data_IF_025333975034
#
_entry.id   IF_025333975034
#
_cell.length_a   1.000
_cell.length_b   1.000
_cell.length_c   1.000
_cell.angle_alpha   90.00
_cell.angle_beta   90.00
_cell.angle_gamma   90.00
#
_symmetry.space_group_name_H-M   'P 1'
#
loop_
_entity.id
_entity.type
_entity.pdbx_description
1 polymer ?
#
# COMPACT_ATOMS: atom_id res chain seq x y z
N UNK A 1 3.08 -9.39 -3.88
CA UNK A 1 3.63 -9.88 -2.99
C UNK A 1 2.70 -8.93 -1.87
N UNK A 2 2.36 -9.48 -1.18
CA UNK A 2 1.30 -9.00 0.01
C UNK A 2 2.22 -9.23 1.28
N UNK A 3 2.20 -7.96 2.46
CA UNK A 3 2.87 -8.28 3.80
C UNK A 3 1.84 -7.22 4.34
N UNK A 4 2.08 -7.49 5.79
CA UNK A 4 1.39 -6.90 6.82
C UNK A 4 2.28 -5.74 7.66
N UNK A 5 1.76 -4.67 7.45
CA UNK A 5 2.60 -3.01 8.00
C UNK A 5 1.94 -2.62 9.01
N UNK A 6 2.33 -1.88 9.80
CA UNK A 6 1.67 -0.47 10.68
C UNK A 6 1.71 0.77 10.35
N UNK A 7 0.40 1.40 10.13
CA UNK A 7 -0.04 2.76 9.13
C UNK A 7 0.10 3.49 10.65
N UNK A 8 0.54 5.08 10.10
CA UNK A 8 0.27 5.65 10.96
C UNK A 8 -0.33 7.65 10.11
N UNK A 9 -1.26 8.06 10.78
CA UNK A 9 -2.15 8.78 10.05
C UNK A 9 -3.44 9.71 10.92
N UNK A 10 -4.15 10.28 10.71
CA UNK A 10 -4.73 10.88 10.39
C UNK A 10 -6.47 10.39 11.60
N UNK A 11 -6.67 8.83 11.49
CA UNK A 11 -7.13 8.21 11.84
C UNK A 11 -7.03 8.22 13.38
N UNK A 12 -7.95 9.06 13.85
CA UNK A 12 -6.90 8.97 15.62
C UNK A 12 -7.23 8.03 16.39
N UNK A 13 -5.83 7.86 17.11
CA UNK A 13 -5.98 8.10 19.24
C UNK A 13 -5.95 9.66 19.57
N UNK A 14 -7.24 9.16 20.30
CA UNK A 14 -7.21 10.61 20.82
C UNK A 14 -5.64 10.35 21.83
N UNK A 15 -4.51 11.58 21.93
CA UNK A 15 -4.19 11.48 23.04
C UNK A 15 -4.20 11.96 24.47
N UNK A 16 -4.97 11.50 24.90
CA UNK A 16 -5.34 11.63 26.67
C UNK A 16 -4.24 11.85 27.58
N UNK A 17 -3.83 13.02 28.03
CA UNK A 17 -2.32 13.67 28.52
C UNK A 17 -3.19 12.99 29.78
N UNK A 18 -2.13 12.34 30.41
CA UNK A 18 -2.11 12.61 32.08
C UNK A 18 -0.42 12.80 32.28
N UNK A 19 -0.83 14.06 33.43
CA UNK A 19 0.46 13.98 33.69
C UNK A 19 1.63 14.14 33.44
N UNK A 20 1.53 14.73 32.12
CA UNK A 20 2.88 15.03 31.67
C UNK A 20 4.12 14.51 30.99
N UNK A 21 3.91 13.04 30.67
CA UNK A 21 5.01 12.27 29.82
C UNK A 21 4.32 11.80 28.51
N UNK A 22 4.44 12.38 27.33
CA UNK A 22 4.45 11.69 25.79
C UNK A 22 3.37 11.07 25.35
N UNK A 23 3.34 11.40 24.13
CA UNK A 23 2.80 10.80 23.01
C UNK A 23 2.73 9.25 22.47
N UNK A 24 1.12 8.47 22.90
CA UNK A 24 0.75 7.26 22.28
C UNK A 24 0.72 7.42 21.20
N UNK A 25 2.24 6.92 20.35
CA UNK A 25 1.98 6.36 18.59
C UNK A 25 0.95 5.18 18.35
N UNK A 26 -0.42 5.23 18.45
CA UNK A 26 -1.30 4.35 18.30
C UNK A 26 -1.13 3.89 16.68
N UNK A 27 -0.10 3.10 16.10
CA UNK A 27 0.02 2.36 14.79
C UNK A 27 -1.49 1.38 14.44
N UNK A 28 -2.00 1.37 13.39
CA UNK A 28 -3.15 0.77 13.22
C UNK A 28 -2.78 -0.43 12.30
N UNK A 29 -3.01 -1.51 12.16
CA UNK A 29 -2.56 -2.67 10.99
C UNK A 29 -3.43 -2.29 9.63
N UNK A 30 -2.08 -2.84 8.67
CA UNK A 30 -2.70 -2.18 7.40
C UNK A 30 -2.25 -3.70 6.70
N UNK A 31 -2.29 -3.54 5.53
CA UNK A 31 -1.85 -4.56 4.70
C UNK A 31 -1.15 -4.01 3.72
N UNK A 32 -0.29 -4.15 3.00
CA UNK A 32 0.32 -3.82 1.57
C UNK A 32 0.04 -4.75 0.44
N UNK A 33 0.16 -3.99 -0.56
CA UNK A 33 0.39 -5.07 -1.34
C UNK A 33 1.28 -4.43 -2.56
N UNK A 34 2.14 -5.04 -2.69
CA UNK A 34 2.86 -4.98 -3.87
C UNK A 34 2.46 -5.76 -5.06
N UNK A 35 2.00 -5.38 -6.01
CA UNK A 35 1.77 -5.70 -7.69
C UNK A 35 2.56 -5.18 -8.84
N UNK A 36 3.49 -6.07 -9.54
CA UNK A 36 4.24 -5.55 -10.69
C UNK A 36 3.11 -5.74 -11.81
N UNK A 37 2.84 -4.45 -13.11
CA UNK A 37 2.21 -4.62 -13.70
C UNK A 37 2.67 -4.17 -15.16
N UNK A 38 1.98 -4.58 -16.25
CA UNK A 38 2.56 -3.47 -17.86
C UNK A 38 1.49 -2.41 -17.53
N UNK A 39 2.51 -1.29 -18.14
CA UNK A 39 1.95 -0.26 -18.52
C UNK A 39 0.94 0.36 -18.41
N UNK A 40 0.44 -0.71 -19.68
CA UNK A 40 -1.13 -0.28 -19.51
C UNK A 40 -1.87 -1.25 -19.26
N UNK A 41 -1.54 -1.42 -18.16
CA UNK A 41 -2.64 -1.98 -17.08
C UNK A 41 -2.50 -1.05 -15.77
N UNK A 42 -1.85 -0.37 -15.44
CA UNK A 42 -1.61 0.93 -14.60
C UNK A 42 -3.19 1.50 -14.01
N UNK A 43 -3.68 2.08 -14.91
CA UNK A 43 -4.64 3.22 -14.91
C UNK A 43 -6.07 1.71 -14.73
N UNK A 44 -6.25 0.80 -15.06
CA UNK A 44 -7.24 0.01 -14.76
C UNK A 44 -7.03 -0.80 -13.33
N UNK A 45 -5.70 -1.10 -13.10
CA UNK A 45 -5.43 -1.76 -12.18
C UNK A 45 -5.64 -0.80 -10.50
N UNK A 46 -5.03 0.39 -10.64
CA UNK A 46 -5.97 1.28 -9.50
C UNK A 46 -7.09 1.54 -9.76
N UNK A 47 -7.49 1.79 -10.58
CA UNK A 47 -9.62 2.20 -10.99
C UNK A 47 -9.68 1.15 -9.84
N UNK A 48 -9.35 -0.67 -10.02
CA UNK A 48 -9.86 -1.81 -9.61
C UNK A 48 -9.66 -1.83 -8.18
N UNK A 49 -8.28 -1.42 -7.90
CA UNK A 49 -8.35 -1.27 -6.47
C UNK A 49 -8.80 0.13 -5.52
N UNK A 50 -8.75 1.37 -6.07
CA UNK A 50 -9.57 2.19 -5.35
C UNK A 50 -10.89 1.61 -5.49
N UNK A 51 -11.42 1.13 -6.27
CA UNK A 51 -13.14 1.11 -5.89
C UNK A 51 -13.58 -0.48 -4.93
N UNK A 52 -12.88 -1.25 -5.07
CA UNK A 52 -12.66 -2.25 -4.17
C UNK A 52 -12.21 -2.31 -2.29
N UNK A 53 -11.39 -0.88 -2.30
CA UNK A 53 -10.58 -0.57 -0.88
C UNK A 53 -11.04 -0.04 -0.19
N UNK A 54 -11.98 1.53 -1.44
CA UNK A 54 -13.34 2.15 -0.78
C UNK A 54 -14.25 2.19 0.40
N UNK A 55 -14.20 2.42 1.38
CA UNK A 55 -15.22 2.66 2.31
C UNK A 55 -16.30 3.38 3.14
N UNK A 56 -15.55 4.79 2.36
CA UNK A 56 -15.46 6.30 2.30
C UNK A 56 -15.16 6.72 3.97
N UNK A 57 -14.31 5.97 4.99
CA UNK A 57 -14.02 6.39 5.81
C UNK A 57 -12.62 7.00 5.80
N UNK A 58 -12.38 7.32 6.95
CA UNK A 58 -10.94 7.24 7.28
C UNK A 58 -9.95 6.53 7.52
N UNK A 59 -9.03 5.95 6.75
CA UNK A 59 -7.75 4.79 6.76
C UNK A 59 -7.98 3.66 5.53
N UNK A 60 -8.73 4.35 4.50
CA UNK A 60 -9.21 3.31 3.26
C UNK A 60 -7.56 3.45 2.54
N UNK A 61 -6.47 4.45 2.90
CA UNK A 61 -5.06 4.40 2.92
C UNK A 61 -4.66 4.87 1.50
N UNK A 62 -3.69 4.44 0.89
CA UNK A 62 -2.90 5.43 -0.18
C UNK A 62 -2.69 4.19 -1.46
N UNK A 63 -2.57 4.89 -2.44
CA UNK A 63 -1.71 3.83 -3.44
C UNK A 63 -0.73 4.61 -4.24
N UNK A 64 0.26 3.58 -4.37
CA UNK A 64 1.63 4.65 -4.49
C UNK A 64 1.96 3.98 -6.72
N UNK A 65 2.18 4.64 -7.32
CA UNK A 65 2.73 4.15 -8.85
C UNK A 65 4.15 4.40 -8.86
N UNK A 66 4.94 3.26 -8.76
CA UNK A 66 6.55 3.37 -9.34
C UNK A 66 7.01 3.10 -10.47
N UNK A 67 7.64 3.53 -11.37
CA UNK A 67 8.22 2.41 -12.52
C UNK A 67 9.22 1.75 -11.94
N UNK A 68 9.21 0.65 -12.81
CA UNK A 68 10.04 -0.72 -12.55
C UNK A 68 10.87 -0.78 -13.75
N UNK A 69 12.62 -0.42 -13.36
CA UNK A 69 13.44 -0.08 -14.77
C UNK A 69 13.46 -1.77 -15.16
N UNK A 70 13.21 -2.73 -15.09
CA UNK A 70 13.58 -3.93 -14.86
C UNK A 70 12.74 -5.16 -14.24
N UNK A 71 12.36 -6.20 -14.42
CA UNK A 71 11.66 -6.97 -14.23
C UNK A 71 12.17 -8.48 -14.46
N UNK A 72 12.96 -9.07 -13.47
CA UNK A 72 13.16 -10.46 -14.35
C UNK A 72 12.82 -12.20 -13.37
N UNK A 73 11.99 -12.94 -14.33
CA UNK A 73 11.38 -14.28 -13.95
C UNK A 73 12.86 -15.31 -13.50
N UNK A 74 13.11 -15.25 -12.33
CA UNK A 74 13.68 -16.09 -12.06
C UNK A 74 14.13 -17.36 -12.42
N UNK A 75 12.55 -18.45 -12.40
CA UNK A 75 12.80 -19.61 -13.14
C UNK A 75 13.29 -19.60 -15.07
N UNK A 76 13.06 -18.73 -15.27
CA UNK A 76 13.39 -18.45 -17.25
C UNK A 76 14.26 -17.99 -17.47
N UNK A 77 14.15 -16.69 -16.83
CA UNK A 77 15.50 -15.46 -17.28
C UNK A 77 14.54 -14.68 -18.07
N UNK A 78 13.35 -14.50 -18.31
CA UNK A 78 12.78 -13.92 -19.18
C UNK A 78 12.41 -12.24 -18.41
N UNK A 79 12.67 -11.30 -18.64
CA UNK A 79 12.42 -9.88 -18.66
C UNK A 79 11.48 -9.59 -18.74
N UNK A 80 11.02 -8.09 -18.02
CA UNK A 80 9.59 -6.88 -18.29
C UNK A 80 8.67 -7.88 -18.72
N UNK A 81 7.85 -7.67 -19.56
CA UNK A 81 6.69 -7.68 -19.91
C UNK A 81 6.57 -8.98 -19.77
N UNK A 82 7.19 -9.94 -20.40
CA UNK A 82 7.38 -11.50 -20.66
C UNK A 82 7.53 -12.11 -18.90
N UNK A 83 8.09 -11.15 -18.02
CA UNK A 83 8.47 -11.94 -16.43
C UNK A 83 7.61 -11.64 -15.99
N UNK A 84 6.52 -11.10 -16.38
CA UNK A 84 5.07 -10.71 -15.23
C UNK A 84 4.02 -11.76 -15.82
#
# INVERSE_FOLDING_TARGET
TISEVKGFGRQKGQSEIYRGAEYTVNFLPKVKIEVAVKDDLVDPVVEAITKSAATGKIGDGKIFVYSLDKAVRIRTGETDAEAL
#
